data_IF_089475711169
#
_entry.id   IF_089475711169
#
_cell.length_a   1.000
_cell.length_b   1.000
_cell.length_c   1.000
_cell.angle_alpha   90.00
_cell.angle_beta   90.00
_cell.angle_gamma   90.00
#
_symmetry.space_group_name_H-M   'P 1'
#
loop_
_entity.id
_entity.type
_entity.pdbx_description
1 polymer ?
#
# COMPACT_ATOMS: atom_id res chain seq x y z
N UNK A 1 -15.27 -3.53 -24.00
CA UNK A 1 -14.25 -2.43 -22.93
C UNK A 1 -13.16 -2.71 -23.22
N UNK A 2 -11.71 -1.77 -23.39
CA UNK A 2 -10.35 -2.32 -23.80
C UNK A 2 -9.91 -2.69 -22.17
N UNK A 3 -10.00 -1.51 -21.19
CA UNK A 3 -9.60 -0.99 -20.25
C UNK A 3 -9.73 -1.53 -19.04
N UNK A 4 -11.17 -2.57 -19.32
CA UNK A 4 -11.62 -3.30 -18.40
C UNK A 4 -10.83 -4.90 -18.84
N UNK A 5 -10.75 -5.48 -19.53
CA UNK A 5 -9.91 -6.51 -19.63
C UNK A 5 -8.63 -6.18 -19.13
N UNK A 6 -8.00 -5.21 -19.87
CA UNK A 6 -6.63 -4.86 -18.82
C UNK A 6 -6.42 -4.82 -17.67
N UNK A 7 -7.58 -4.92 -17.00
CA UNK A 7 -7.22 -5.18 -15.43
C UNK A 7 -8.16 -6.05 -14.92
N UNK A 8 -8.29 -7.46 -15.95
CA UNK A 8 -8.90 -8.33 -15.55
C UNK A 8 -7.75 -9.42 -15.02
N UNK A 9 -8.03 -10.37 -13.78
CA UNK A 9 -7.44 -11.26 -13.77
C UNK A 9 -7.40 -12.80 -13.93
N UNK A 10 -8.70 -12.72 -14.75
CA UNK A 10 -9.07 -13.72 -15.19
C UNK A 10 -8.24 -14.27 -16.52
N UNK A 11 -7.79 -15.93 -16.57
CA UNK A 11 -6.88 -16.22 -17.30
C UNK A 11 -6.96 -15.56 -19.33
N UNK A 12 -8.18 -15.63 -19.48
CA UNK A 12 -8.26 -15.20 -20.76
C UNK A 12 -7.68 -13.63 -21.22
N UNK A 13 -8.14 -12.86 -20.31
CA UNK A 13 -7.28 -11.68 -19.83
C UNK A 13 -6.14 -11.37 -19.45
N UNK A 14 -5.36 -11.95 -18.97
CA UNK A 14 -4.15 -11.41 -18.78
C UNK A 14 -3.28 -11.27 -20.14
N UNK A 15 -2.28 -10.61 -19.53
CA UNK A 15 -1.26 -10.07 -20.87
C UNK A 15 -2.39 -9.55 -21.93
N UNK A 16 -3.16 -9.02 -22.09
CA UNK A 16 -4.22 -8.54 -22.67
C UNK A 16 -4.56 -7.16 -22.95
N UNK A 17 -4.80 -6.36 -24.10
CA UNK A 17 -5.24 -5.03 -23.89
C UNK A 17 -3.88 -3.85 -23.38
N UNK A 18 -3.07 -3.88 -23.74
CA UNK A 18 -1.89 -3.07 -23.22
C UNK A 18 -2.00 -1.62 -23.71
N UNK A 19 -2.63 -1.62 -24.59
CA UNK A 19 -2.16 0.14 -25.48
C UNK A 19 -3.23 0.70 -24.35
N UNK A 20 -2.25 1.43 -23.92
CA UNK A 20 -2.99 3.19 -22.77
C UNK A 20 -4.22 3.52 -23.78
N UNK A 21 -4.01 4.11 -24.89
CA UNK A 21 -4.76 5.13 -25.84
C UNK A 21 -5.16 4.84 -26.85
N UNK A 22 -4.31 4.03 -28.01
CA UNK A 22 -4.99 3.44 -29.55
C UNK A 22 -5.07 2.75 -29.22
N UNK A 23 -6.34 1.45 -29.64
CA UNK A 23 -6.58 -0.08 -29.95
C UNK A 23 -5.74 -0.75 -30.80
N UNK A 24 -5.38 0.43 -31.75
CA UNK A 24 -4.81 -0.09 -33.41
C UNK A 24 -2.98 -0.69 -33.06
N UNK A 25 -2.55 -0.43 -31.82
CA UNK A 25 -1.41 -1.40 -30.83
C UNK A 25 -2.05 -2.64 -30.67
N UNK A 26 -2.72 -2.90 -30.12
CA UNK A 26 -3.14 -4.17 -29.60
C UNK A 26 -3.71 -5.24 -31.16
N UNK A 27 -4.37 -4.47 -31.72
CA UNK A 27 -4.50 -5.24 -32.82
C UNK A 27 -3.56 -5.46 -33.99
N UNK A 28 -2.63 -4.77 -33.89
CA UNK A 28 -1.38 -4.88 -34.78
C UNK A 28 -0.69 -6.22 -33.97
N UNK A 29 -0.32 -5.47 -32.51
CA UNK A 29 0.32 -6.83 -31.86
C UNK A 29 -0.21 -8.03 -31.50
N UNK A 30 -1.35 -8.57 -31.55
CA UNK A 30 -2.24 -9.53 -31.43
C UNK A 30 -2.68 -9.47 -29.66
N UNK A 31 -2.64 -8.70 -29.07
CA UNK A 31 -2.91 -8.81 -27.67
C UNK A 31 -4.04 -8.11 -27.62
N UNK A 32 -5.03 -7.66 -28.51
CA UNK A 32 -6.81 -7.57 -28.61
C UNK A 32 -6.82 -8.87 -28.04
N UNK A 33 -8.24 -8.60 -26.74
CA UNK A 33 -8.83 -9.45 -26.70
C UNK A 33 -10.61 -8.70 -26.08
N UNK A 34 -11.17 -8.70 -26.75
CA UNK A 34 -12.74 -8.51 -26.53
C UNK A 34 -12.89 -8.96 -24.85
N UNK A 35 -13.75 -7.64 -24.31
CA UNK A 35 -14.55 -7.92 -23.38
C UNK A 35 -15.84 -9.42 -23.58
N UNK A 36 -15.75 -10.34 -23.41
CA UNK A 36 -16.84 -11.49 -23.43
C UNK A 36 -17.46 -11.53 -21.90
N UNK A 37 -16.95 -11.59 -21.11
CA UNK A 37 -17.87 -11.48 -19.45
C UNK A 37 -16.62 -10.47 -18.77
N UNK A 38 -17.78 -10.03 -17.66
CA UNK A 38 -17.36 -8.63 -16.60
C UNK A 38 -15.60 -9.65 -16.39
N UNK A 39 -14.89 -8.76 -16.46
CA UNK A 39 -13.64 -9.06 -15.34
C UNK A 39 -13.31 -9.20 -14.14
N UNK A 40 -13.00 -10.35 -13.38
CA UNK A 40 -12.16 -10.52 -12.10
C UNK A 40 -10.98 -9.48 -12.29
N UNK A 41 -11.28 -8.32 -11.04
CA UNK A 41 -10.17 -7.09 -11.08
C UNK A 41 -9.34 -7.20 -10.75
N UNK A 42 -8.03 -7.11 -10.91
CA UNK A 42 -6.56 -7.24 -9.91
C UNK A 42 -5.83 -7.80 -10.32
N UNK A 43 -4.75 -8.41 -9.50
CA UNK A 43 -3.74 -9.17 -9.66
C UNK A 43 -4.23 -10.77 -9.80
N UNK A 44 -3.57 -12.09 -10.36
CA UNK A 44 -3.86 -12.95 -10.12
C UNK A 44 -3.72 -13.96 -8.45
N UNK A 45 -2.67 -13.31 -7.79
CA UNK A 45 -2.79 -13.45 -6.43
C UNK A 45 -3.34 -12.71 -5.31
N UNK A 46 -3.88 -12.04 -4.69
CA UNK A 46 -4.78 -10.64 -4.00
C UNK A 46 -3.75 -10.68 -2.99
N UNK A 47 -3.65 -9.60 -2.86
CA UNK A 47 -2.96 -8.74 -1.08
C UNK A 47 -3.44 -8.92 -0.56
N UNK A 48 -3.57 -9.40 0.73
CA UNK A 48 -4.21 -9.39 1.95
C UNK A 48 -4.21 -8.03 2.97
N UNK A 49 -3.75 -7.20 1.98
CA UNK A 49 -2.78 -6.11 3.24
C UNK A 49 -3.10 -4.93 2.42
N UNK A 50 -3.33 -3.52 2.79
CA UNK A 50 -3.48 -2.55 2.40
C UNK A 50 -1.81 -1.57 3.08
N UNK A 51 -1.01 -2.48 3.51
CA UNK A 51 0.53 -1.67 3.78
C UNK A 51 1.25 -1.63 2.76
N UNK A 52 1.58 -0.51 2.18
CA UNK A 52 2.26 -0.28 0.93
C UNK A 52 3.90 -1.22 0.96
N UNK A 53 4.61 -1.18 2.47
CA UNK A 53 5.63 -2.15 2.66
C UNK A 53 5.44 -3.74 2.10
N UNK A 54 4.34 -4.56 2.81
CA UNK A 54 3.76 -5.69 2.63
C UNK A 54 3.47 -5.75 1.12
N UNK A 55 3.14 -5.02 0.23
CA UNK A 55 2.76 -4.94 -1.04
C UNK A 55 4.16 -5.02 -1.91
N UNK A 56 4.66 -3.69 -1.44
CA UNK A 56 6.17 -4.09 -2.96
C UNK A 56 6.92 -5.45 -2.29
N UNK A 57 7.20 -6.06 -1.10
CA UNK A 57 8.40 -6.66 -0.59
C UNK A 57 7.71 -8.25 -0.70
N UNK A 58 6.13 -8.55 -0.85
CA UNK A 58 5.63 -9.80 -0.62
C UNK A 58 5.97 -10.75 -1.93
N UNK A 59 6.32 -10.21 -3.07
CA UNK A 59 6.71 -11.25 -3.93
C UNK A 59 7.98 -11.34 -3.81
N UNK A 60 8.86 -10.87 -3.55
CA UNK A 60 10.54 -10.60 -3.45
C UNK A 60 10.27 -11.81 -2.43
N UNK A 61 9.95 -11.72 -1.25
CA UNK A 61 9.92 -12.55 0.00
C UNK A 61 9.30 -14.22 -0.60
N UNK A 62 8.15 -13.93 -1.10
CA UNK A 62 7.44 -15.43 -1.81
C UNK A 62 8.85 -16.01 -2.79
N UNK A 63 9.59 -15.00 -4.01
CA UNK A 63 10.80 -15.59 -4.50
C UNK A 63 11.83 -16.10 -3.70
N UNK A 64 12.12 -15.25 -2.58
CA UNK A 64 13.22 -16.07 -1.59
C UNK A 64 12.62 -16.85 -1.16
N UNK A 65 11.58 -17.28 -0.59
CA UNK A 65 11.29 -18.63 -0.28
C UNK A 65 11.20 -20.04 -1.55
N UNK A 66 10.76 -19.80 -2.29
CA UNK A 66 10.92 -20.56 -3.25
C UNK A 66 12.46 -21.21 -3.77
N UNK A 67 13.22 -20.11 -3.79
CA UNK A 67 14.70 -20.18 -3.84
C UNK A 67 15.21 -20.79 -2.75
N UNK A 68 14.96 -20.67 -1.62
CA UNK A 68 15.70 -21.75 -0.57
C UNK A 68 14.66 -23.37 -0.69
N UNK A 69 13.49 -23.44 -1.49
CA UNK A 69 13.01 -24.68 -1.29
C UNK A 69 13.56 -25.37 -2.60
N UNK A 70 14.15 -24.70 -3.54
CA UNK A 70 14.65 -25.02 -4.83
C UNK A 70 15.91 -26.18 -4.36
N UNK A 71 15.76 -27.36 -5.16
CA UNK A 71 17.02 -28.29 -4.28
C UNK A 71 18.23 -27.93 -5.43
N UNK A 72 18.21 -27.74 -6.44
CA UNK A 72 19.08 -27.26 -7.29
C UNK A 72 19.50 -25.79 -7.41
N UNK A 73 20.90 -25.83 -7.24
CA UNK A 73 20.97 -24.64 -7.15
C UNK A 73 21.45 -23.12 -8.55
N UNK A 74 21.15 -24.05 -9.62
CA UNK A 74 20.29 -22.86 -11.28
C UNK A 74 18.99 -22.84 -10.99
N UNK A 75 18.32 -23.56 -10.07
CA UNK A 75 16.86 -23.23 -9.86
C UNK A 75 16.75 -21.99 -8.69
N UNK A 76 17.80 -21.91 -7.54
CA UNK A 76 17.68 -20.68 -6.94
C UNK A 76 17.54 -19.52 -7.93
N UNK A 77 18.45 -19.72 -8.62
CA UNK A 77 18.42 -18.10 -9.43
C UNK A 77 17.51 -18.21 -10.55
N UNK A 78 16.97 -19.01 -11.39
CA UNK A 78 16.50 -19.16 -12.26
C UNK A 78 14.70 -18.45 -11.49
N UNK A 79 14.45 -18.82 -10.34
CA UNK A 79 13.48 -18.18 -9.66
C UNK A 79 13.17 -16.47 -10.37
N UNK A 80 14.19 -16.09 -10.25
CA UNK A 80 14.26 -15.01 -10.00
C UNK A 80 14.17 -14.17 -11.71
N UNK A 81 14.77 -15.07 -12.55
CA UNK A 81 14.71 -14.50 -13.82
C UNK A 81 13.55 -15.19 -14.70
N UNK A 82 12.84 -16.45 -14.72
CA UNK A 82 11.89 -16.75 -15.09
C UNK A 82 10.37 -16.03 -14.92
N UNK A 83 9.57 -16.37 -16.14
CA UNK A 83 8.39 -15.92 -16.32
C UNK A 83 7.36 -16.19 -14.95
N UNK A 84 6.79 -15.51 -14.46
CA UNK A 84 5.72 -15.72 -13.36
C UNK A 84 4.47 -16.95 -13.18
N UNK A 85 4.65 -17.73 -13.01
CA UNK A 85 4.91 -19.17 -12.49
C UNK A 85 5.23 -20.23 -12.71
N UNK A 86 6.70 -20.11 -12.97
CA UNK A 86 7.39 -20.66 -13.13
C UNK A 86 8.02 -21.10 -11.87
N UNK A 87 8.22 -22.26 -11.61
CA UNK A 87 8.81 -23.10 -10.40
C UNK A 87 9.99 -24.19 -11.22
N UNK A 88 10.84 -24.74 -10.38
CA UNK A 88 11.48 -26.40 -10.48
C UNK A 88 10.46 -26.93 -10.48
N UNK A 89 11.07 -27.96 -11.57
CA UNK A 89 10.50 -29.14 -11.58
C UNK A 89 9.76 -29.92 -10.31
N UNK A 90 11.04 -30.08 -9.46
CA UNK A 90 10.09 -30.89 -8.57
C UNK A 90 9.87 -29.72 -7.52
N UNK A 91 9.22 -28.93 -7.81
CA UNK A 91 8.19 -28.12 -6.67
C UNK A 91 6.42 -27.77 -7.47
N UNK A 92 6.68 -28.69 -8.71
CA UNK A 92 5.34 -28.69 -9.66
C UNK A 92 5.25 -27.65 -10.58
N UNK A 93 6.41 -27.24 -11.48
CA UNK A 93 6.77 -26.70 -12.45
C UNK A 93 5.90 -25.23 -12.49
N UNK A 94 5.56 -25.06 -14.05
CA UNK A 94 5.00 -24.04 -14.46
C UNK A 94 3.82 -23.66 -14.15
N UNK A 95 3.04 -23.09 -13.20
CA UNK A 95 1.88 -22.76 -12.72
C UNK A 95 1.29 -21.47 -13.13
N UNK A 96 0.15 -21.64 -14.27
CA UNK A 96 -0.61 -20.85 -14.86
C UNK A 96 -1.55 -19.96 -13.77
N UNK A 97 -2.32 -18.96 -14.46
CA UNK A 97 -3.14 -18.46 -13.81
C UNK A 97 -4.45 -19.17 -13.26
N UNK A 98 -5.46 -18.93 -12.54
CA UNK A 98 -6.33 -20.24 -12.50
C UNK A 98 -7.51 -19.21 -12.75
N UNK A 99 -8.29 -19.93 -13.08
CA UNK A 99 -10.13 -19.43 -13.25
C UNK A 99 -10.70 -18.68 -12.07
N UNK A 100 -11.12 -17.69 -11.73
CA UNK A 100 -11.76 -17.34 -10.51
C UNK A 100 -13.03 -17.74 -10.40
N UNK A 101 -13.23 -17.90 -9.78
CA UNK A 101 -15.01 -18.46 -9.12
C UNK A 101 -15.59 -17.40 -8.59
N UNK A 102 -16.06 -16.33 -9.53
CA UNK A 102 -17.02 -15.33 -9.48
C UNK A 102 -18.08 -14.99 -8.25
N UNK A 103 -18.88 -16.44 -7.67
CA UNK A 103 -19.66 -16.32 -6.95
C UNK A 103 -18.84 -16.41 -5.52
N UNK A 104 -17.53 -16.94 -5.59
CA UNK A 104 -16.57 -16.86 -4.09
C UNK A 104 -15.76 -15.96 -4.25
N UNK A 105 -15.85 -14.99 -5.17
CA UNK A 105 -14.47 -13.91 -4.98
C UNK A 105 -14.53 -12.59 -3.74
N UNK A 106 -14.52 -13.15 -3.41
CA UNK A 106 -14.25 -11.76 -2.11
C UNK A 106 -13.13 -10.80 -2.00
N UNK A 107 -13.50 -9.63 -2.18
CA UNK A 107 -12.35 -8.61 -2.44
C UNK A 107 -12.28 -8.58 -0.79
N UNK A 108 -10.53 -8.22 -0.48
CA UNK A 108 -9.96 -8.14 0.70
C UNK A 108 -10.71 -7.01 1.25
N UNK A 109 -11.12 -6.66 2.30
CA UNK A 109 -11.84 -5.73 2.84
C UNK A 109 -11.31 -5.94 4.63
N UNK A 110 -10.56 -4.73 4.99
CA UNK A 110 -10.63 -4.87 7.02
C UNK A 110 -11.41 -4.00 7.58
N UNK A 111 -12.56 -3.84 6.86
CA UNK A 111 -14.34 -3.17 7.79
C UNK A 111 -13.49 -2.55 8.86
N UNK A 112 -12.36 -1.31 8.65
CA UNK A 112 -11.71 -0.32 9.79
C UNK A 112 -13.49 0.16 9.92
N UNK A 113 -13.07 0.63 11.58
CA UNK A 113 -13.96 1.46 11.89
C UNK A 113 -14.17 2.60 11.52
N UNK A 114 -15.81 3.18 10.98
CA UNK A 114 -16.00 4.29 10.67
C UNK A 114 -15.13 5.90 11.24
N UNK A 115 -14.81 5.58 12.37
CA UNK A 115 -14.01 6.44 12.97
C UNK A 115 -12.46 6.91 12.77
N UNK A 116 -11.84 5.14 12.29
CA UNK A 116 -10.44 5.24 12.02
C UNK A 116 -10.13 5.62 10.49
N UNK A 117 -11.66 5.20 9.82
CA UNK A 117 -11.44 5.85 8.27
C UNK A 117 -11.43 7.37 8.45
N UNK A 118 -12.41 8.36 8.87
CA UNK A 118 -12.79 9.17 9.09
C UNK A 118 -10.57 9.70 9.47
N UNK A 119 -10.42 9.23 10.19
CA UNK A 119 -8.54 9.82 10.74
C UNK A 119 -7.99 9.54 9.72
N UNK A 120 -7.90 8.45 9.43
CA UNK A 120 -6.89 8.11 8.03
C UNK A 120 -7.19 9.08 6.93
N UNK A 121 -8.95 9.23 6.90
CA UNK A 121 -8.52 10.30 5.45
C UNK A 121 -8.30 11.69 5.79
N UNK A 122 -8.50 12.18 7.25
CA UNK A 122 -7.77 13.55 7.34
C UNK A 122 -6.37 13.51 7.68
N UNK A 123 -5.55 12.47 7.97
CA UNK A 123 -3.97 12.19 7.94
C UNK A 123 -3.62 12.16 6.49
N UNK A 124 -4.41 11.62 5.55
CA UNK A 124 -4.20 11.35 4.39
C UNK A 124 -3.79 12.94 3.74
N UNK A 125 -5.05 13.46 3.95
CA UNK A 125 -4.89 15.42 3.45
C UNK A 125 -3.76 16.11 3.71
N UNK A 126 -3.64 15.88 4.80
CA UNK A 126 -2.66 16.22 5.81
C UNK A 126 -1.09 15.59 4.80
N UNK A 127 -0.41 14.53 4.83
CA UNK A 127 0.58 14.05 4.05
C UNK A 127 0.25 13.92 3.03
N UNK A 128 -0.42 14.67 2.09
CA UNK A 128 -0.69 15.08 0.72
C UNK A 128 -0.07 16.53 0.87
N UNK A 129 -0.79 17.23 1.54
CA UNK A 129 -0.51 19.26 1.62
C UNK A 129 1.04 18.66 2.11
N UNK A 130 1.98 17.85 2.87
CA UNK A 130 3.17 18.36 3.07
C UNK A 130 4.11 17.37 1.76
N UNK A 131 3.30 16.52 1.27
CA UNK A 131 4.01 15.96 -0.01
C UNK A 131 4.14 16.80 -1.01
N UNK A 132 3.50 17.73 -1.00
CA UNK A 132 3.10 19.03 -1.95
C UNK A 132 4.28 19.97 -1.74
N UNK A 133 3.79 20.33 -0.35
CA UNK A 133 5.35 21.02 0.03
C UNK A 133 6.66 20.72 0.08
N UNK A 134 6.60 19.40 -0.13
CA UNK A 134 7.98 19.12 -0.19
C UNK A 134 8.57 19.12 -1.82
N UNK A 135 7.96 18.27 -2.39
CA UNK A 135 7.93 18.85 -3.84
C UNK A 135 7.86 20.03 -4.41
N UNK A 136 7.64 20.86 -3.90
CA UNK A 136 7.55 22.82 -4.51
C UNK A 136 8.83 23.14 -3.77
N UNK A 137 9.01 22.34 -2.72
CA UNK A 137 10.10 23.28 -2.01
C UNK A 137 11.56 22.39 -1.89
N UNK A 138 11.30 21.39 -2.61
CA UNK A 138 12.85 20.16 -3.08
C UNK A 138 14.16 21.23 -3.35
N UNK A 139 14.26 22.11 -3.75
CA UNK A 139 15.76 23.08 -4.56
C UNK A 139 15.86 23.84 -3.33
N UNK A 140 14.87 24.21 -2.39
CA UNK A 140 15.57 24.78 -1.26
C UNK A 140 16.13 24.10 -0.09
N UNK A 141 15.66 22.59 0.13
CA UNK A 141 16.10 21.92 0.55
C UNK A 141 17.28 21.28 0.84
N UNK A 142 17.88 21.24 1.68
CA UNK A 142 19.26 20.61 1.59
C UNK A 142 19.23 19.20 1.90
N UNK A 143 20.30 18.20 1.20
CA UNK A 143 19.93 16.73 1.23
C UNK A 143 19.38 16.22 2.51
N UNK A 144 19.90 16.35 3.66
CA UNK A 144 19.51 15.75 4.60
C UNK A 144 17.86 16.08 5.52
N UNK A 145 17.58 17.58 5.14
CA UNK A 145 16.22 17.80 5.11
C UNK A 145 15.08 16.77 4.61
N UNK A 146 15.88 16.91 2.85
CA UNK A 146 15.03 16.14 1.64
C UNK A 146 14.79 14.70 2.37
N UNK A 147 15.81 13.98 2.75
CA UNK A 147 15.64 12.76 3.43
C UNK A 147 14.81 12.45 4.45
N UNK A 148 15.01 13.25 5.79
CA UNK A 148 14.23 13.22 6.53
C UNK A 148 12.83 13.14 6.21
N UNK A 149 12.03 14.38 5.74
CA UNK A 149 10.97 14.67 4.89
C UNK A 149 10.20 13.34 4.38
N UNK A 150 11.14 12.74 3.50
CA UNK A 150 11.18 11.49 2.77
C UNK A 150 10.87 10.48 3.39
N UNK A 151 11.19 10.12 4.00
CA UNK A 151 10.75 9.11 5.37
C UNK A 151 10.32 9.64 6.15
N UNK A 152 9.40 10.20 6.37
CA UNK A 152 8.31 11.05 7.54
C UNK A 152 7.11 10.62 6.37
N UNK A 153 7.51 11.17 5.21
CA UNK A 153 6.23 10.55 3.94
C UNK A 153 6.20 9.11 4.25
N UNK A 154 7.06 8.67 3.74
CA UNK A 154 7.03 6.82 3.80
C UNK A 154 6.30 6.43 5.01
N UNK A 155 6.63 6.67 6.14
CA UNK A 155 6.46 6.46 7.39
C UNK A 155 4.63 6.83 7.39
N UNK A 156 4.20 7.86 7.15
CA UNK A 156 2.85 8.39 7.64
C UNK A 156 2.44 7.23 6.61
N UNK A 157 2.78 7.32 5.00
CA UNK A 157 1.50 6.41 4.27
C UNK A 157 1.70 4.75 4.73
N UNK A 158 2.46 4.66 5.36
CA UNK A 158 2.80 2.95 5.71
C UNK A 158 1.75 2.95 7.13
N UNK A 159 1.54 3.95 8.26
CA UNK A 159 1.25 3.70 9.54
C UNK A 159 -0.42 3.88 9.05
N UNK A 160 -0.57 4.50 8.11
CA UNK A 160 -2.48 4.38 7.58
C UNK A 160 -2.75 3.11 7.38
N UNK A 161 -2.33 2.54 6.49
CA UNK A 161 -2.03 1.51 5.99
C UNK A 161 -2.35 0.30 7.45
N UNK A 162 -1.20 0.45 8.22
CA UNK A 162 -1.46 -0.43 9.82
C UNK A 162 -2.47 -0.07 10.53
N UNK A 163 -2.68 0.99 10.40
CA UNK A 163 -4.18 1.47 11.00
C UNK A 163 -5.17 1.16 10.37
N UNK A 164 -5.48 1.04 9.05
CA UNK A 164 -6.44 0.38 8.30
C UNK A 164 -6.80 -1.08 8.58
N UNK A 165 -5.30 -1.74 8.48
CA UNK A 165 -5.60 -3.18 8.95
C UNK A 165 -6.23 -3.40 9.94
N UNK A 166 -6.37 -2.47 11.08
CA UNK A 166 -6.27 -2.81 12.49
C UNK A 166 -5.89 -3.21 13.33
N UNK A 167 -4.55 -3.24 13.15
CA UNK A 167 -3.09 -3.59 14.00
C UNK A 167 -3.00 -2.69 14.99
N UNK A 168 -3.00 -3.57 16.09
CA UNK A 168 -3.11 -2.98 17.42
C UNK A 168 -1.60 -2.26 17.53
N UNK A 169 -0.56 -2.49 17.00
CA UNK A 169 0.56 -1.87 17.25
C UNK A 169 1.29 -0.53 16.21
N UNK A 170 0.10 -0.56 15.21
CA UNK A 170 -0.50 0.87 14.33
C UNK A 170 -0.94 1.71 15.53
N UNK A 171 -1.12 1.84 16.43
CA UNK A 171 -0.97 3.25 17.01
C UNK A 171 -0.15 3.62 17.99
N UNK A 172 1.24 3.11 18.17
CA UNK A 172 2.08 3.04 18.86
C UNK A 172 3.41 3.84 17.66
N UNK A 173 2.76 3.29 16.56
CA UNK A 173 3.48 4.11 15.32
C UNK A 173 2.85 5.48 15.57
N UNK A 174 1.75 6.06 15.20
CA UNK A 174 1.15 6.82 15.09
C UNK A 174 1.23 7.90 16.08
N UNK A 175 1.07 8.02 16.96
CA UNK A 175 1.82 8.36 18.58
C UNK A 175 3.22 8.82 18.23
N UNK A 176 4.21 8.07 17.89
CA UNK A 176 5.66 8.30 17.76
C UNK A 176 5.57 9.34 16.67
N UNK A 177 4.98 8.72 15.00
CA UNK A 177 5.11 9.88 13.68
C UNK A 177 4.23 11.29 13.98
N UNK A 178 3.67 11.25 15.30
CA UNK A 178 2.51 12.46 15.55
C UNK A 178 3.86 13.71 16.19
N UNK A 179 4.57 12.88 17.45
CA UNK A 179 5.69 13.36 17.58
C UNK A 179 6.73 13.80 17.05
N UNK A 180 6.68 13.06 16.20
CA UNK A 180 7.90 13.26 15.01
C UNK A 180 7.60 14.62 14.00
N UNK A 181 6.37 15.05 13.98
CA UNK A 181 5.61 16.15 13.32
C UNK A 181 6.30 17.37 13.68
N UNK A 182 6.28 17.59 14.91
CA UNK A 182 7.40 18.60 15.42
C UNK A 182 8.02 19.02 15.53
N UNK A 183 9.14 18.10 15.72
CA UNK A 183 10.53 18.18 15.22
C UNK A 183 10.63 18.26 13.15
N UNK A 184 9.95 17.76 12.59
CA UNK A 184 9.63 18.08 11.09
C UNK A 184 9.55 19.38 10.97
N UNK A 185 8.74 20.27 11.58
CA UNK A 185 8.02 21.60 11.57
C UNK A 185 9.25 22.03 12.34
N UNK A 186 10.11 22.44 13.19
CA UNK A 186 11.13 22.93 13.17
C UNK A 186 11.88 22.74 12.09
N UNK A 187 12.30 21.91 11.86
CA UNK A 187 13.40 21.56 10.34
C UNK A 187 13.29 22.50 9.43
N UNK A 188 11.84 23.13 9.00
CA UNK A 188 11.64 23.49 7.94
C UNK A 188 11.84 25.20 8.43
N UNK A 189 12.71 25.36 9.01
CA UNK A 189 12.15 26.82 10.18
C UNK A 189 12.53 27.99 9.08
N UNK A 190 12.92 28.34 7.86
CA UNK A 190 13.77 29.01 6.87
C UNK A 190 12.52 29.47 5.70
N UNK A 191 11.57 28.12 5.53
CA UNK A 191 10.82 28.39 4.88
C UNK A 191 9.41 28.99 4.38
N UNK A 192 9.15 29.33 6.09
CA UNK A 192 7.75 29.92 6.32
C UNK A 192 7.83 30.82 7.98
N UNK A 193 7.29 32.08 7.93
CA UNK A 193 7.26 32.72 9.02
C UNK A 193 7.22 31.80 10.53
N UNK A 194 7.84 31.69 11.04
CA UNK A 194 8.46 31.12 12.40
C UNK A 194 6.99 30.84 13.39
N UNK A 195 6.55 31.44 13.56
CA UNK A 195 5.37 31.65 14.18
C UNK A 195 3.84 31.06 13.80
N UNK A 196 3.72 31.72 11.99
CA UNK A 196 2.58 30.85 11.37
C UNK A 196 2.61 29.02 11.29
N UNK A 197 3.79 28.99 11.12
CA UNK A 197 4.26 26.70 11.03
C UNK A 197 4.27 26.83 12.05
N UNK A 198 4.39 27.41 13.08
CA UNK A 198 4.58 26.57 14.59
C UNK A 198 2.55 26.80 15.06
N UNK A 199 2.30 27.21 14.71
CA UNK A 199 0.91 27.75 15.23
C UNK A 199 -0.08 26.14 14.72
N UNK A 200 0.05 26.54 13.26
CA UNK A 200 -0.84 25.45 12.02
C UNK A 200 0.03 23.85 12.68
N UNK A 201 1.43 23.54 12.50
CA UNK A 201 1.93 22.31 12.80
C UNK A 201 1.63 22.28 14.48
N UNK A 202 1.21 22.92 15.40
CA UNK A 202 0.73 22.60 16.52
C UNK A 202 -0.47 22.19 16.72
N UNK A 203 -1.62 23.25 16.10
CA UNK A 203 -3.18 23.02 16.09
C UNK A 203 -3.51 21.59 15.04
N UNK A 204 -2.58 21.43 14.00
CA UNK A 204 -2.64 19.88 13.23
C UNK A 204 -2.16 18.74 14.12
N UNK A 205 -1.13 18.37 15.37
CA UNK A 205 -0.68 17.89 15.76
C UNK A 205 -1.53 17.51 17.32
N UNK A 206 -2.07 18.75 17.62
CA UNK A 206 -2.69 18.49 18.48
C UNK A 206 -4.62 17.79 18.38
N UNK A 207 -5.04 18.40 16.93
CA UNK A 207 -6.45 17.71 16.96
C UNK A 207 -5.74 16.43 16.59
N UNK A 208 -5.03 16.00 15.77
CA UNK A 208 -4.40 14.60 15.58
C UNK A 208 -4.31 13.88 16.87
N UNK A 209 -3.54 14.31 17.38
CA UNK A 209 -3.24 13.94 18.73
C UNK A 209 -4.43 13.43 19.74
N UNK A 210 -4.91 14.42 19.99
CA UNK A 210 -6.97 14.63 20.69
C UNK A 210 -7.71 13.26 19.92
N UNK A 211 -7.67 13.25 18.56
CA UNK A 211 -8.14 12.24 17.56
C UNK A 211 -7.67 10.99 17.98
N UNK A 212 -6.36 10.64 17.67
CA UNK A 212 -5.54 9.38 18.07
C UNK A 212 -6.13 8.67 19.70
N UNK A 213 -5.96 9.57 20.53
CA UNK A 213 -6.13 9.25 21.95
C UNK A 213 -7.60 8.74 21.94
N UNK A 214 -8.66 9.52 21.19
CA UNK A 214 -10.26 8.68 21.48
C UNK A 214 -10.23 7.14 20.51
N UNK A 215 -9.75 7.23 19.62
CA UNK A 215 -9.88 6.42 18.85
C UNK A 215 -9.10 4.73 20.00
N UNK A 216 -7.74 5.27 20.17
CA UNK A 216 -7.40 4.47 20.92
C UNK A 216 -8.11 4.13 22.21
N UNK A 217 -8.75 4.81 22.91
CA UNK A 217 -9.58 4.69 24.45
C UNK A 217 -10.72 3.63 23.76
N UNK A 218 -11.30 4.03 22.27
CA UNK A 218 -12.44 2.80 22.09
C UNK A 218 -11.93 1.71 21.45
N UNK A 219 -10.78 1.79 20.90
CA UNK A 219 -10.33 0.05 20.95
C UNK A 219 -10.05 -0.49 21.85
N UNK A 220 -9.21 0.16 22.98
CA UNK A 220 -9.00 -0.77 24.12
C UNK A 220 -10.36 -0.80 25.15
N UNK A 221 -11.27 0.37 24.97
CA UNK A 221 -12.85 -0.63 25.43
C UNK A 221 -12.98 -2.01 25.29
N UNK A 222 -13.59 -1.69 23.37
CA UNK A 222 -13.74 -2.94 22.61
C UNK A 222 -12.83 -4.70 22.77
N UNK A 223 -11.93 -4.32 23.12
CA UNK A 223 -10.63 -5.65 23.60
C UNK A 223 -11.00 -6.37 25.03
N UNK A 224 -11.88 -5.24 25.69
CA UNK A 224 -12.24 -6.38 27.36
C UNK A 224 -13.31 -6.50 27.15
N UNK A 225 -14.26 -6.31 26.20
CA UNK A 225 -15.73 -6.57 26.14
C UNK A 225 -15.86 -7.85 25.51
N UNK A 226 -14.72 -8.28 24.76
CA UNK A 226 -14.48 -9.53 24.29
C UNK A 226 -13.81 -10.77 24.81
N UNK A 227 -13.09 -10.32 25.85
CA UNK A 227 -12.35 -11.07 26.75
C UNK A 227 -13.38 -11.91 27.95
N UNK A 228 -14.45 -11.17 27.96
CA UNK A 228 -15.54 -11.84 28.85
C UNK A 228 -16.78 -13.19 27.84
N UNK A 229 -16.09 -13.85 27.11
CA UNK A 229 -16.64 -15.02 26.53
C UNK A 229 -15.60 -15.56 26.10
N UNK A 230 -15.16 -16.63 26.86
CA UNK A 230 -14.56 -18.21 26.75
C UNK A 230 -14.40 -18.79 27.97
#
# INVERSE_FOLDING_TARGET
SHHRVHHGSDPKYIDRNHAGTLIIWDKLFGTFQEEEEEPVYGITNPLASWDPVTANFRTWAELGALAKQARRWGDKVRVFLKPPGWRPAELGGFQGPVQRDRANYHKWDTRAAAGVNGYVAFQFVVAVAVTSFFLFRQGDLGVGRSWAMAGWIIWTVMDLGVLLEGKRWGWWLELARLASLMVLAGMAGDLFPGNTRMAITTALAGVSLVWCLLLLGRHGRAGILSSGGR
#
